data_IF_275184860037
#
_entry.id   IF_275184860037
#
_cell.length_a   1.000
_cell.length_b   1.000
_cell.length_c   1.000
_cell.angle_alpha   90.00
_cell.angle_beta   90.00
_cell.angle_gamma   90.00
#
_symmetry.space_group_name_H-M   'P 1'
#
loop_
_entity.id
_entity.type
_entity.pdbx_description
1 polymer ?
#
# COMPACT_ATOMS: atom_id res chain seq x y z
N UNK A 1 -19.70 2.98 -9.22
CA UNK A 1 -19.33 2.26 -8.37
C UNK A 1 -19.52 2.98 -6.64
N UNK A 2 -20.56 2.26 -5.92
CA UNK A 2 -20.92 2.97 -4.85
C UNK A 2 -20.06 2.57 -3.72
N UNK A 3 -20.12 3.17 -2.62
CA UNK A 3 -19.41 3.37 -1.68
C UNK A 3 -19.06 2.31 -0.72
N UNK A 4 -20.46 1.32 -0.52
CA UNK A 4 -20.50 -0.15 -0.03
C UNK A 4 -19.68 -1.43 -0.68
N UNK A 5 -19.70 -1.04 -2.09
CA UNK A 5 -19.01 -1.85 -2.75
C UNK A 5 -17.28 -1.87 -2.79
N UNK A 6 -17.32 -0.58 -2.70
CA UNK A 6 -15.45 -0.01 -2.18
C UNK A 6 -14.97 -0.64 -0.57
N UNK A 7 -16.39 -0.48 0.20
CA UNK A 7 -16.02 -1.35 1.48
C UNK A 7 -15.90 -2.71 1.76
N UNK A 8 -17.13 -3.36 0.58
CA UNK A 8 -17.28 -4.91 0.61
C UNK A 8 -15.86 -5.69 0.06
N UNK A 9 -15.25 -4.75 -1.26
CA UNK A 9 -14.05 -4.75 -1.52
C UNK A 9 -12.72 -4.37 -0.85
N UNK A 10 -12.45 -3.63 -0.45
CA UNK A 10 -12.30 -3.41 1.11
C UNK A 10 -11.66 -4.54 2.05
N UNK A 11 -13.13 -5.05 2.29
CA UNK A 11 -13.45 -6.09 3.50
C UNK A 11 -12.81 -7.28 2.84
N UNK A 12 -13.06 -8.12 1.20
CA UNK A 12 -13.19 -8.82 0.57
C UNK A 12 -11.65 -9.34 0.39
N UNK A 13 -10.71 -7.94 0.28
CA UNK A 13 -9.28 -8.03 -0.04
C UNK A 13 -8.40 -8.21 1.35
N UNK A 14 -8.60 -7.70 2.95
CA UNK A 14 -8.56 -8.16 3.95
C UNK A 14 -8.67 -9.67 4.30
N UNK A 15 -10.12 -9.94 4.07
CA UNK A 15 -9.88 -11.27 4.09
C UNK A 15 -9.71 -12.83 3.07
N UNK A 16 -9.51 -12.28 1.92
CA UNK A 16 -8.97 -13.16 0.55
C UNK A 16 -7.22 -13.12 0.97
N UNK A 17 -6.65 -12.02 1.38
CA UNK A 17 -5.22 -12.48 1.44
C UNK A 17 -4.64 -13.34 2.80
N UNK A 18 -3.94 -14.49 1.77
CA UNK A 18 -3.46 -14.97 3.41
C UNK A 18 -2.03 -14.25 4.64
N UNK A 19 -2.68 -13.46 5.03
CA UNK A 19 -1.81 -12.54 5.71
C UNK A 19 -0.86 -11.57 5.09
N UNK A 20 -1.73 -10.07 4.28
CA UNK A 20 -0.99 -9.34 3.79
C UNK A 20 -0.01 -8.88 5.04
N UNK A 21 1.29 -8.39 5.27
CA UNK A 21 2.40 -7.85 5.72
C UNK A 21 2.03 -6.42 6.67
N UNK A 22 1.18 -5.39 5.20
CA UNK A 22 1.25 -4.55 5.36
C UNK A 22 -0.07 -3.86 4.77
N UNK A 23 -0.72 -3.17 4.70
CA UNK A 23 -2.28 -2.53 4.03
C UNK A 23 -2.14 -1.43 4.58
N UNK A 24 -2.14 -0.45 3.27
CA UNK A 24 -2.02 0.88 3.56
C UNK A 24 -2.81 1.52 2.62
N UNK A 25 -4.04 2.75 3.33
CA UNK A 25 -4.86 3.44 2.24
C UNK A 25 -4.55 4.71 2.14
N UNK A 26 -4.43 5.25 1.01
CA UNK A 26 -3.38 6.47 0.89
C UNK A 26 -5.02 7.04 0.41
N UNK A 27 -5.34 8.39 0.78
CA UNK A 27 -6.84 9.47 0.44
C UNK A 27 -5.84 10.33 -0.33
N UNK A 28 -6.17 10.98 -1.13
CA UNK A 28 -5.65 12.00 -2.37
C UNK A 28 -7.02 12.90 -2.50
N UNK A 29 -7.02 14.27 -1.78
CA UNK A 29 -7.99 15.28 -2.00
C UNK A 29 -7.19 16.00 -3.26
N UNK A 30 -8.33 16.42 -3.80
CA UNK A 30 -8.35 17.41 -5.08
C UNK A 30 -8.89 18.30 -4.78
N UNK A 31 -8.78 19.65 -4.29
CA UNK A 31 -9.07 20.48 -4.15
C UNK A 31 -9.10 22.15 -5.11
N UNK A 32 -10.40 22.53 -5.72
CA UNK A 32 -10.47 23.37 -6.71
C UNK A 32 -10.89 24.59 -5.97
N UNK A 33 -9.90 25.79 -6.37
CA UNK A 33 -10.29 26.82 -5.54
C UNK A 33 -11.77 27.53 -6.30
N UNK A 34 -11.89 28.90 -5.89
CA UNK A 34 -13.29 29.56 -6.14
C UNK A 34 -13.69 29.50 -7.92
N UNK A 35 -12.49 29.83 -8.76
CA UNK A 35 -12.56 29.63 -9.80
C UNK A 35 -14.18 28.24 -10.95
N UNK A 36 -13.16 27.49 -10.08
CA UNK A 36 -13.77 26.20 -10.47
C UNK A 36 -14.99 25.52 -9.56
N UNK A 37 -15.30 26.20 -8.85
CA UNK A 37 -16.35 25.99 -7.86
C UNK A 37 -17.92 27.05 -8.37
N UNK A 38 -17.81 27.60 -9.34
CA UNK A 38 -19.03 28.09 -10.24
C UNK A 38 -19.31 27.45 -11.15
N UNK A 39 -18.08 26.22 -11.63
CA UNK A 39 -18.07 25.62 -12.83
C UNK A 39 -18.30 23.87 -12.42
N UNK A 40 -19.11 23.53 -11.68
CA UNK A 40 -19.09 22.10 -11.12
C UNK A 40 -19.23 21.00 -12.73
N UNK A 41 -19.64 21.34 -13.56
CA UNK A 41 -19.23 19.97 -14.37
C UNK A 41 -17.42 20.14 -14.95
N UNK A 42 -16.92 21.12 -15.01
CA UNK A 42 -16.00 21.33 -15.28
C UNK A 42 -15.06 20.85 -14.29
N UNK A 43 -15.44 21.29 -13.32
CA UNK A 43 -14.84 20.62 -12.35
C UNK A 43 -14.94 19.22 -12.14
N UNK A 44 -15.68 18.69 -12.62
CA UNK A 44 -16.10 16.69 -12.32
C UNK A 44 -15.10 16.34 -13.02
N UNK A 45 -15.51 16.76 -14.77
CA UNK A 45 -14.25 16.38 -15.93
C UNK A 45 -12.66 16.60 -15.67
N UNK A 46 -12.33 17.37 -14.88
CA UNK A 46 -10.58 17.44 -14.24
C UNK A 46 -10.89 16.46 -13.42
N UNK A 47 -11.54 16.31 -12.21
CA UNK A 47 -11.46 15.35 -11.23
C UNK A 47 -11.08 13.48 -12.11
N UNK A 48 -12.57 13.70 -12.77
CA UNK A 48 -12.58 12.32 -13.33
C UNK A 48 -10.98 12.19 -14.20
N UNK A 49 -10.55 13.03 -15.28
CA UNK A 49 -9.35 12.59 -15.88
C UNK A 49 -7.99 12.68 -14.75
N UNK A 50 -8.39 13.19 -14.17
CA UNK A 50 -6.53 13.17 -12.67
C UNK A 50 -6.81 11.66 -12.11
N UNK A 51 -8.26 11.34 -11.44
CA UNK A 51 -9.05 10.01 -11.13
C UNK A 51 -8.04 9.06 -12.21
N UNK A 52 -8.64 9.41 -13.55
CA UNK A 52 -7.89 8.29 -14.90
C UNK A 52 -6.32 8.47 -14.88
N UNK A 53 -5.55 9.44 -14.58
CA UNK A 53 -4.43 9.26 -14.76
C UNK A 53 -3.94 8.27 -13.02
N UNK A 54 -4.39 8.85 -11.75
CA UNK A 54 -4.22 7.86 -10.48
C UNK A 54 -3.72 6.62 -11.18
N UNK A 55 -5.37 5.81 -11.40
CA UNK A 55 -5.39 4.47 -11.99
C UNK A 55 -4.43 3.87 -13.04
N UNK A 56 -3.91 4.66 -14.24
CA UNK A 56 -2.90 3.84 -14.82
C UNK A 56 -1.66 4.00 -14.03
N UNK A 57 -1.16 4.52 -13.09
CA UNK A 57 0.28 4.54 -12.10
C UNK A 57 -0.19 3.59 -11.02
N UNK A 58 -1.01 2.83 -10.73
CA UNK A 58 -1.77 1.73 -9.86
C UNK A 58 -1.16 0.49 -10.35
N UNK A 59 -1.11 -0.74 -9.14
CA UNK A 59 -0.62 -1.96 -9.55
C UNK A 59 -1.86 -2.39 -9.99
N UNK A 60 -1.95 -3.86 -10.42
CA UNK A 60 -3.23 -4.54 -11.21
C UNK A 60 -4.38 -4.96 -9.41
N UNK A 61 -2.77 -5.18 -8.14
CA UNK A 61 -3.36 -5.74 -6.88
C UNK A 61 -3.88 -4.11 -6.11
N UNK A 62 -3.85 -3.14 -6.66
CA UNK A 62 -4.21 -2.09 -5.91
C UNK A 62 -5.71 -1.66 -6.73
N UNK A 63 -6.42 -0.63 -5.87
CA UNK A 63 -7.72 -0.63 -5.99
C UNK A 63 -7.79 0.86 -5.69
N UNK A 64 -8.80 1.42 -6.56
CA UNK A 64 -9.06 2.80 -6.30
C UNK A 64 -10.55 3.11 -6.19
N UNK A 65 -11.37 4.31 -5.50
CA UNK A 65 -12.67 4.92 -5.86
C UNK A 65 -12.68 6.46 -5.51
N UNK A 66 -13.35 7.23 -5.95
CA UNK A 66 -13.53 8.15 -5.79
C UNK A 66 -14.60 8.78 -4.96
N UNK A 67 -15.06 9.73 -4.27
CA UNK A 67 -15.95 9.91 -3.37
C UNK A 67 -15.78 11.96 -3.19
N UNK A 68 -16.59 12.59 -3.50
CA UNK A 68 -16.87 14.28 -2.89
C UNK A 68 -15.27 14.60 -3.05
N UNK A 69 -14.56 14.29 -4.24
CA UNK A 69 -13.35 14.97 -4.20
C UNK A 69 -12.32 14.47 -3.62
N UNK A 70 -12.33 13.08 -3.01
CA UNK A 70 -11.58 12.24 -2.12
C UNK A 70 -11.48 10.72 -3.23
N UNK A 71 -10.03 10.58 -3.73
CA UNK A 71 -9.77 9.85 -4.47
C UNK A 71 -9.06 8.92 -2.91
N UNK A 72 -9.78 7.45 -2.96
CA UNK A 72 -9.27 6.67 -2.09
C UNK A 72 -8.97 5.51 -2.44
N UNK A 73 -7.36 5.01 -2.30
CA UNK A 73 -6.26 4.45 -3.07
C UNK A 73 -6.30 3.31 -1.69
N UNK A 74 -6.30 1.60 -2.51
CA UNK A 74 -6.14 0.98 -1.34
C UNK A 74 -4.63 -0.10 -1.77
N UNK A 75 -3.64 -0.38 -1.14
CA UNK A 75 -2.40 -0.54 -1.51
C UNK A 75 -2.38 -1.62 -0.45
N UNK A 76 -2.74 -3.26 -1.59
CA UNK A 76 -2.55 -4.30 -0.01
C UNK A 76 -0.46 -4.39 -0.23
N UNK A 77 -0.06 -4.84 0.64
CA UNK A 77 1.32 -5.57 0.40
C UNK A 77 2.40 -4.39 0.54
N UNK A 78 1.72 -2.93 1.67
CA UNK A 78 1.83 -1.78 0.58
C UNK A 78 2.41 -1.09 2.13
N UNK A 79 3.87 -0.87 3.11
CA UNK A 79 3.89 0.00 4.21
C UNK A 79 3.77 1.09 3.78
N UNK A 80 3.65 2.04 5.42
CA UNK A 80 3.10 3.26 5.15
C UNK A 80 4.33 4.30 4.55
N UNK A 81 5.23 4.08 4.37
CA UNK A 81 6.67 4.59 3.57
C UNK A 81 6.63 4.54 2.26
N UNK A 82 6.52 3.03 1.78
CA UNK A 82 6.03 2.99 -0.14
C UNK A 82 4.87 3.94 -0.16
N UNK A 83 3.82 3.61 0.71
CA UNK A 83 2.31 3.94 0.51
C UNK A 83 2.88 6.04 0.20
N UNK A 84 3.70 6.33 0.78
CA UNK A 84 3.90 7.75 1.05
C UNK A 84 4.54 7.90 -0.20
N UNK A 85 6.11 7.40 -0.63
CA UNK A 85 6.35 7.90 -2.06
C UNK A 85 5.77 7.22 -3.28
N UNK A 86 4.66 6.62 -3.06
CA UNK A 86 3.50 6.52 -3.60
C UNK A 86 3.00 7.73 -4.19
N UNK A 87 2.55 8.15 -2.93
CA UNK A 87 1.51 9.64 -2.52
C UNK A 87 2.16 10.81 -3.27
N UNK A 88 3.31 10.80 -3.19
CA UNK A 88 4.22 11.68 -3.61
C UNK A 88 4.31 11.75 -5.19
N UNK A 89 4.77 10.56 -5.51
CA UNK A 89 4.57 10.34 -7.01
C UNK A 89 3.63 10.27 -7.97
N UNK A 90 2.33 10.70 -7.38
CA UNK A 90 1.09 10.67 -7.59
C UNK A 90 0.69 12.45 -8.14
N UNK A 91 1.08 12.69 -6.83
CA UNK A 91 0.78 14.33 -6.95
C UNK A 91 1.93 14.82 -7.54
N UNK A 92 2.97 14.61 -8.18
CA UNK A 92 4.05 15.29 -8.75
C UNK A 92 3.53 15.22 -10.13
N UNK A 93 2.98 13.45 -10.59
CA UNK A 93 2.22 13.08 -11.60
C UNK A 93 1.18 13.96 -12.16
N UNK A 94 -0.21 14.28 -11.15
CA UNK A 94 -0.82 14.84 -11.14
C UNK A 94 -0.52 16.89 -11.11
N UNK A 95 0.35 17.04 -11.08
CA UNK A 95 0.95 18.76 -11.30
C UNK A 95 1.33 18.80 -12.60
N UNK A 96 1.96 17.93 -12.82
CA UNK A 96 2.59 18.00 -14.41
C UNK A 96 1.49 17.70 -15.17
N UNK A 97 0.07 16.84 -15.10
CA UNK A 97 -0.74 16.84 -15.37
C UNK A 97 -2.03 18.07 -15.60
N UNK A 98 -1.59 18.76 -14.90
CA UNK A 98 -2.61 20.01 -14.87
C UNK A 98 -2.16 21.16 -15.17
N UNK A 99 -0.62 20.87 -15.11
CA UNK A 99 0.12 22.30 -15.94
C UNK A 99 0.23 21.80 -17.55
N UNK A 100 0.02 20.91 -17.77
CA UNK A 100 -0.02 20.76 -19.19
C UNK A 100 -1.26 21.29 -20.16
N UNK A 101 -2.50 21.26 -18.75
CA UNK A 101 -3.59 21.29 -19.45
C UNK A 101 -3.87 22.78 -18.79
N UNK A 102 -3.24 23.77 -18.62
CA UNK A 102 -3.14 25.33 -18.22
C UNK A 102 -4.28 25.28 -16.91
N UNK A 103 -4.31 23.99 -16.22
CA UNK A 103 -4.91 24.28 -15.01
C UNK A 103 -4.25 24.19 -13.58
N UNK A 104 -4.71 25.98 -13.49
CA UNK A 104 -3.12 26.41 -12.26
C UNK A 104 -3.95 25.96 -10.85
N UNK A 105 -5.59 26.24 -10.47
CA UNK A 105 -6.57 26.87 -9.23
C UNK A 105 -6.55 25.21 -8.96
N UNK A 106 -5.56 24.49 -8.53
CA UNK A 106 -5.77 23.51 -7.80
C UNK A 106 -4.87 22.94 -6.88
N UNK A 107 -5.32 22.80 -5.41
CA UNK A 107 -4.48 22.09 -4.46
C UNK A 107 -4.98 20.70 -4.18
N UNK A 108 -3.63 19.72 -4.05
CA UNK A 108 -3.37 18.77 -4.19
C UNK A 108 -3.16 18.10 -2.84
N UNK A 109 -3.70 17.69 -2.12
CA UNK A 109 -3.04 16.77 -0.79
C UNK A 109 -3.12 15.49 -0.55
N UNK A 110 -2.66 14.55 0.23
CA UNK A 110 -2.76 13.33 0.59
C UNK A 110 -2.40 12.92 2.14
N UNK A 111 -3.34 12.16 2.88
CA UNK A 111 -3.21 11.47 3.63
C UNK A 111 -3.05 10.23 3.68
N UNK A 112 -2.35 9.35 4.70
CA UNK A 112 -2.38 8.02 4.88
C UNK A 112 -2.67 7.62 5.96
N UNK A 113 -3.32 5.90 5.65
CA UNK A 113 -3.63 5.52 6.97
C UNK A 113 -3.24 3.73 6.97
N UNK A 114 -2.97 2.76 8.18
CA UNK A 114 -2.55 2.02 7.64
C UNK A 114 -3.61 0.59 8.68
N UNK A 115 -4.08 -0.03 7.86
CA UNK A 115 -4.79 -1.02 9.19
C UNK A 115 -3.38 -1.98 9.65
N UNK A 116 -3.87 -2.34 10.75
CA UNK A 116 -2.52 -2.88 11.86
C UNK A 116 -3.27 -4.45 11.59
N UNK A 117 -2.19 -5.16 10.71
CA UNK A 117 -2.84 -6.69 10.39
C UNK A 117 -1.81 -7.49 11.25
N UNK A 118 -2.75 -8.49 11.65
CA UNK A 118 -2.66 -9.11 13.11
C UNK A 118 -0.47 -10.21 12.40
N UNK A 119 -0.08 -9.27 13.96
CA UNK A 119 1.27 -10.10 13.84
C UNK A 119 1.61 -11.38 13.27
N UNK A 120 1.98 -12.02 12.36
CA UNK A 120 2.20 -13.27 11.87
C UNK A 120 2.59 -13.93 13.22
N UNK A 121 2.16 -15.51 13.59
CA UNK A 121 2.93 -15.91 14.85
C UNK A 121 3.78 -16.63 14.74
N UNK A 122 4.78 -16.39 13.60
CA UNK A 122 5.96 -16.97 12.71
C UNK A 122 7.22 -17.14 14.20
N UNK A 123 6.96 -16.25 14.81
CA UNK A 123 8.36 -16.01 16.21
C UNK A 123 8.14 -17.31 17.05
N UNK A 124 6.82 -17.96 17.12
CA UNK A 124 6.91 -18.82 18.13
C UNK A 124 7.86 -20.64 17.50
N UNK A 125 7.28 -20.62 16.50
CA UNK A 125 8.45 -22.13 15.93
C UNK A 125 9.40 -21.77 15.81
N UNK A 126 9.80 -20.85 15.69
CA UNK A 126 11.63 -20.56 15.11
C UNK A 126 12.16 -20.79 16.62
N UNK A 127 11.69 -20.65 18.03
CA UNK A 127 12.16 -21.41 19.28
C UNK A 127 12.36 -22.36 19.37
N UNK A 128 11.47 -23.46 19.21
CA UNK A 128 11.56 -24.86 19.25
C UNK A 128 12.27 -25.58 18.66
N UNK A 129 12.48 -25.34 17.10
CA UNK A 129 13.17 -26.22 16.31
C UNK A 129 14.94 -25.87 16.39
N UNK A 130 15.10 -24.57 17.59
CA UNK A 130 16.49 -24.58 17.81
C UNK A 130 16.75 -25.55 18.83
N UNK A 131 15.55 -25.78 19.70
CA UNK A 131 16.15 -26.79 20.93
C UNK A 131 15.57 -28.33 21.10
N UNK A 132 15.11 -28.70 19.50
CA UNK A 132 15.07 -30.18 19.99
C UNK A 132 16.17 -30.67 18.78
N UNK A 133 16.87 -30.26 18.46
CA UNK A 133 18.12 -30.21 17.66
C UNK A 133 20.00 -31.12 18.17
N UNK A 134 19.44 -31.05 19.41
CA UNK A 134 20.85 -31.11 20.35
C UNK A 134 20.53 -32.59 21.99
N UNK A 135 20.02 -33.71 21.38
CA UNK A 135 19.82 -34.36 21.96
C UNK A 135 21.69 -35.34 21.87
N UNK A 136 22.61 -35.18 22.48
CA UNK A 136 23.83 -36.23 22.70
C UNK A 136 23.49 -37.27 21.56
N UNK A 137 24.63 -37.50 20.40
CA UNK A 137 25.11 -38.59 20.23
C UNK A 137 26.85 -39.25 21.38
N UNK A 138 26.30 -40.48 21.73
CA UNK A 138 27.64 -40.83 22.75
C UNK A 138 28.77 -40.87 22.53
N UNK A 139 29.96 -39.86 22.72
CA UNK A 139 31.27 -39.76 22.90
C UNK A 139 32.00 -41.21 23.58
N UNK A 140 31.98 -41.99 22.45
CA UNK A 140 33.04 -42.91 22.83
C UNK A 140 34.78 -42.31 22.29
N UNK A 141 35.11 -42.79 23.16
CA UNK A 141 37.06 -42.58 22.57
C UNK A 141 37.24 -43.86 22.25
N UNK A 142 38.43 -43.64 20.84
CA UNK A 142 38.93 -44.77 20.42
C UNK A 142 39.97 -44.19 20.24
N UNK A 143 41.12 -44.01 21.52
CA UNK A 143 42.61 -44.22 20.57
C UNK A 143 42.98 -44.03 19.26
N UNK A 144 43.54 -43.67 18.10
CA UNK A 144 44.18 -43.53 17.44
C UNK A 144 45.53 -42.54 17.16
N UNK A 145 46.36 -42.73 17.63
CA UNK A 145 47.83 -42.22 16.90
C UNK A 145 48.31 -42.33 16.11
N UNK A 146 48.19 -41.51 14.53
CA UNK A 146 49.04 -41.44 13.90
C UNK A 146 49.41 -40.32 13.41
N UNK A 147 51.09 -40.16 13.84
CA UNK A 147 51.85 -38.58 13.12
C UNK A 147 52.02 -39.48 11.75
N UNK A 148 52.23 -38.08 10.80
CA UNK A 148 53.17 -38.03 9.49
C UNK A 148 52.78 -36.47 9.23
N UNK A 149 53.95 -36.42 9.19
CA UNK A 149 54.77 -34.70 8.53
C UNK A 149 54.51 -33.73 9.73
#
# INVERSE_FOLDING_TARGET
>A
MSKELFQQLVESKIKRINEPRYFSLLKINIDADSVYATQPDSLNKIIYSAVKHIKKGLRNADSCTLSNNEVSVLLPNTSTNNASRAGLRIISMLKIYFAKKDIVSFKISFSLSSLPLKKSNKSFWKKEAASLGKSKLPNRNSDIKTSYF
#
